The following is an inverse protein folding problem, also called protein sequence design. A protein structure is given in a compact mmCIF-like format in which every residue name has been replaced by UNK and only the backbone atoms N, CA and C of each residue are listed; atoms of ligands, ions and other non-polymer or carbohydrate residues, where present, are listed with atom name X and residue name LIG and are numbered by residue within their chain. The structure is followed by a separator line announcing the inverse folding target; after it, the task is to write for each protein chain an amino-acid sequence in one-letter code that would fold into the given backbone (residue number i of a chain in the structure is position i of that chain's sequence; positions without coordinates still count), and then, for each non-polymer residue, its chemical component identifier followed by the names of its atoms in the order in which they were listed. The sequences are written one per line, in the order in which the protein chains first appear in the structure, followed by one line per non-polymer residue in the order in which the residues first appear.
data_IF_752531875887
#
_entry.id   IF_752531875887
#
_cell.length_a   1.000
_cell.length_b   1.000
_cell.length_c   1.000
_cell.angle_alpha   90.00
_cell.angle_beta   90.00
_cell.angle_gamma   90.00
#
_symmetry.space_group_name_H-M   'P 1'
#
loop_
_entity.id
_entity.type
_entity.pdbx_description
1 polymer ?
#
# COMPACT_ATOMS: atom_id res chain seq x y z
N UNK A 1 14.04 -2.52 26.60
CA UNK A 1 14.42 -1.98 25.37
C UNK A 1 14.12 -0.77 24.31
N UNK A 2 15.05 -0.30 24.46
CA UNK A 2 15.00 1.06 24.03
C UNK A 2 13.72 1.10 22.57
N UNK A 3 12.44 1.28 22.74
CA UNK A 3 11.88 1.80 21.46
C UNK A 3 12.39 3.37 21.18
N UNK A 4 13.03 2.61 19.94
CA UNK A 4 13.35 4.60 18.92
C UNK A 4 11.64 4.72 18.70
N UNK A 5 11.33 5.74 19.61
CA UNK A 5 10.25 6.47 19.39
C UNK A 5 10.41 7.46 18.25
N UNK A 6 10.34 6.75 16.44
CA UNK A 6 10.28 7.12 15.30
C UNK A 6 9.45 8.27 15.13
N UNK A 7 9.03 9.19 15.58
CA UNK A 7 7.77 9.86 15.44
C UNK A 7 7.22 9.59 14.27
N UNK A 8 5.96 9.59 13.60
CA UNK A 8 5.31 9.03 12.85
C UNK A 8 5.55 10.07 11.51
N UNK A 9 5.60 11.73 12.05
CA UNK A 9 5.57 12.87 11.33
C UNK A 9 7.27 12.51 9.90
N UNK A 10 8.00 12.21 10.78
CA UNK A 10 9.31 11.86 10.02
C UNK A 10 9.46 10.63 8.91
N UNK A 11 8.13 9.47 8.69
CA UNK A 11 7.29 8.80 8.07
C UNK A 11 6.98 9.09 7.00
N UNK A 12 6.13 9.62 7.09
CA UNK A 12 5.35 10.89 5.91
C UNK A 12 6.12 11.72 5.62
N UNK A 13 5.89 11.79 4.03
CA UNK A 13 6.46 12.89 3.17
C UNK A 13 5.38 14.10 3.68
N UNK A 14 6.11 15.55 4.12
CA UNK A 14 4.86 16.34 3.46
C UNK A 14 4.50 16.62 2.16
N UNK A 15 3.01 16.08 2.07
CA UNK A 15 2.34 16.60 0.45
C UNK A 15 1.55 17.38 0.45
N UNK A 16 1.96 17.73 -0.71
CA UNK A 16 0.85 19.12 -1.38
C UNK A 16 -0.48 18.82 -1.37
N UNK A 17 -1.67 19.71 -0.82
CA UNK A 17 -3.20 19.47 -0.88
C UNK A 17 -3.46 18.45 -2.64
N UNK A 18 -3.88 17.00 -1.81
CA UNK A 18 -4.45 16.46 -2.96
C UNK A 18 -5.60 15.78 -3.14
N UNK A 19 -6.23 15.73 -4.26
CA UNK A 19 -7.72 15.26 -4.58
C UNK A 19 -7.25 13.84 -4.47
N UNK A 20 -8.15 12.74 -3.64
CA UNK A 20 -7.34 11.59 -3.32
C UNK A 20 -8.55 10.31 -4.40
N UNK A 21 -8.68 9.92 -5.18
CA UNK A 21 -9.68 8.72 -5.70
C UNK A 21 -10.34 8.28 -4.63
N UNK A 22 -10.13 7.39 -3.54
CA UNK A 22 -10.05 6.93 -3.32
C UNK A 22 -10.16 6.69 -1.75
N UNK A 23 -10.96 6.05 -0.77
CA UNK A 23 -11.22 6.35 1.04
C UNK A 23 -11.88 5.12 1.35
N UNK A 24 -10.94 4.28 2.64
CA UNK A 24 -11.86 3.36 2.98
C UNK A 24 -11.83 3.77 4.74
N UNK A 25 -12.93 3.58 5.30
CA UNK A 25 -13.27 3.66 6.04
C UNK A 25 -13.55 2.67 7.08
N UNK A 26 -13.38 1.27 7.01
CA UNK A 26 -13.58 -0.27 7.48
C UNK A 26 -11.42 -0.17 7.77
N UNK A 27 -11.91 -0.85 8.95
CA UNK A 27 -10.40 -1.63 9.29
C UNK A 27 -10.47 -2.89 8.24
N UNK A 28 -9.28 -2.64 7.41
CA UNK A 28 -8.62 -3.66 6.33
C UNK A 28 -7.65 -4.63 7.03
N UNK A 29 -7.21 -6.14 7.61
CA UNK A 29 -6.56 -6.65 7.61
C UNK A 29 -6.30 -7.88 6.66
N UNK A 30 -4.97 -8.09 6.31
CA UNK A 30 -4.35 -8.86 5.38
C UNK A 30 -3.20 -9.50 6.07
N UNK A 31 -3.40 -10.91 6.12
CA UNK A 31 -2.62 -11.87 6.33
C UNK A 31 -1.25 -12.01 5.57
N UNK A 32 -0.35 -12.30 5.78
CA UNK A 32 1.05 -12.69 4.43
C UNK A 32 2.05 -13.35 5.30
N UNK A 33 2.46 -14.42 4.79
CA UNK A 33 3.91 -14.94 5.17
C UNK A 33 5.25 -14.44 5.08
N UNK A 34 4.54 -13.10 3.76
CA UNK A 34 5.80 -12.60 3.10
C UNK A 34 6.76 -11.71 4.69
N UNK A 35 5.97 -11.26 5.47
CA UNK A 35 6.73 -10.57 6.87
C UNK A 35 6.99 -11.39 7.39
N UNK A 36 8.22 -11.35 8.07
CA UNK A 36 8.89 -12.00 9.43
C UNK A 36 7.81 -11.59 10.46
N UNK A 37 7.33 -12.69 11.36
CA UNK A 37 6.01 -12.23 12.66
C UNK A 37 7.26 -11.70 13.71
N UNK A 38 8.42 -11.20 13.33
CA UNK A 38 8.92 -11.00 14.95
C UNK A 38 9.05 -9.40 14.05
N UNK A 39 8.49 -8.86 13.31
CA UNK A 39 8.66 -7.46 13.06
C UNK A 39 7.36 -6.71 12.78
N UNK A 40 6.85 -5.99 13.91
CA UNK A 40 5.69 -5.34 14.39
C UNK A 40 6.02 -3.65 14.23
N UNK A 41 5.21 -2.58 13.93
CA UNK A 41 4.75 -1.69 13.89
C UNK A 41 2.98 -1.15 14.41
N UNK A 42 3.06 0.00 14.86
CA UNK A 42 1.79 0.10 14.88
C UNK A 42 1.96 2.38 15.08
N UNK A 43 1.17 2.10 13.89
CA UNK A 43 1.22 3.68 13.47
C UNK A 43 -0.49 4.58 13.61
N UNK A 44 -0.41 5.71 12.86
CA UNK A 44 -2.29 6.21 12.94
C UNK A 44 -2.88 5.04 11.58
N UNK A 45 -2.57 5.02 10.67
CA UNK A 45 -3.15 4.33 9.16
C UNK A 45 -2.46 2.75 9.75
N UNK A 46 -1.14 2.72 9.77
CA UNK A 46 -1.03 1.18 9.41
C UNK A 46 -0.45 0.35 10.63
N UNK A 47 -0.83 -0.66 10.65
CA UNK A 47 -0.49 -1.74 11.78
C UNK A 47 0.44 -3.06 11.14
N UNK A 48 1.29 -3.19 11.72
CA UNK A 48 1.96 -4.88 11.51
C UNK A 48 2.09 -5.40 12.77
N UNK A 49 1.41 -6.75 12.40
CA UNK A 49 1.79 -7.44 14.28
C UNK A 49 1.66 -8.86 13.74
N UNK A 50 2.69 -10.12 14.05
CA UNK A 50 2.43 -11.49 13.92
C UNK A 50 1.94 -12.27 11.89
N UNK A 51 2.61 -11.08 11.26
CA UNK A 51 2.85 -11.47 9.89
C UNK A 51 1.06 -10.98 9.28
N UNK A 52 0.33 -10.14 10.09
CA UNK A 52 -0.69 -9.55 9.84
C UNK A 52 -0.75 -8.01 9.11
N UNK A 53 -0.76 -7.29 8.27
CA UNK A 53 -0.54 -5.91 7.78
C UNK A 53 -2.38 -5.42 7.82
N UNK A 54 -2.55 -4.78 9.03
CA UNK A 54 -3.80 -3.80 9.31
C UNK A 54 -3.57 -2.42 8.94
N UNK A 55 -4.62 -1.87 7.93
CA UNK A 55 -5.04 -0.93 7.05
C UNK A 55 -6.15 -0.02 8.06
N UNK A 56 -5.83 0.71 9.48
CA UNK A 56 -6.78 1.30 9.57
C UNK A 56 -7.76 2.68 9.25
N UNK A 57 -8.57 1.63 8.44
CA UNK A 57 -9.57 2.91 7.79
C UNK A 57 -10.45 3.78 8.77
N UNK A 58 -10.90 3.22 10.02
CA UNK A 58 -11.54 4.26 11.12
C UNK A 58 -10.77 5.13 11.22
N UNK A 59 -9.47 5.00 11.54
CA UNK A 59 -8.62 6.01 11.70
C UNK A 59 -8.97 7.99 10.89
N UNK A 60 -9.59 8.81 12.02
CA UNK A 60 -9.42 9.78 11.26
C UNK A 60 -10.16 10.19 10.09
N UNK A 61 -11.15 9.62 10.02
CA UNK A 61 -12.65 9.66 9.15
C UNK A 61 -12.25 8.80 7.30
N UNK A 62 -11.00 8.01 7.48
CA UNK A 62 -10.78 6.89 6.39
C UNK A 62 -9.16 7.51 5.90
N UNK A 63 -8.98 6.18 5.22
CA UNK A 63 -7.36 5.85 4.79
C UNK A 63 -7.59 6.68 3.26
N UNK A 64 -7.06 7.58 3.07
CA UNK A 64 -7.07 8.31 1.11
C UNK A 64 -6.02 7.33 0.53
N UNK A 65 -6.37 7.41 -0.62
CA UNK A 65 -5.03 6.98 -1.88
C UNK A 65 -5.58 7.12 -2.96
N UNK A 66 -4.94 6.88 -4.01
CA UNK A 66 -4.87 7.40 -5.90
C UNK A 66 -5.13 6.17 -6.28
N UNK A 67 -5.19 4.87 -5.75
CA UNK A 67 -5.38 3.66 -6.68
C UNK A 67 -4.10 3.29 -7.40
N UNK A 68 -3.78 2.51 -8.42
CA UNK A 68 -2.65 2.25 -9.26
C UNK A 68 -2.49 3.39 -9.94
N UNK A 69 -0.98 3.53 -10.31
CA UNK A 69 -0.40 4.49 -11.07
C UNK A 69 0.37 4.04 -12.00
N UNK A 70 0.42 4.27 -13.58
CA UNK A 70 0.86 5.66 -14.39
C UNK A 70 -0.99 6.28 -14.67
N UNK A 71 -0.96 7.53 -14.22
CA UNK A 71 -2.66 8.52 -15.16
C UNK A 71 -2.09 9.51 -15.17
N UNK A 72 -2.49 9.68 -17.06
CA UNK A 72 -2.12 10.84 -17.58
C UNK A 72 -3.56 11.63 -17.50
N UNK A 73 -3.67 12.61 -17.03
CA UNK A 73 -4.68 13.57 -17.07
C UNK A 73 -4.74 14.92 -17.91
N UNK A 74 -5.30 14.42 -19.04
CA UNK A 74 -5.37 15.78 -20.16
C UNK A 74 -6.63 16.22 -20.73
N UNK A 75 -7.20 17.07 -20.89
CA UNK A 75 -8.62 17.49 -20.91
C UNK A 75 -9.32 17.16 -20.40
N UNK A 76 -9.50 16.86 -19.20
CA UNK A 76 -10.48 15.86 -18.07
C UNK A 76 -11.03 14.93 -18.58
N UNK A 77 -10.21 14.09 -19.40
CA UNK A 77 -10.04 12.56 -19.48
C UNK A 77 -8.92 11.84 -18.47
N UNK A 78 -8.97 11.16 -17.57
CA UNK A 78 -8.12 9.90 -17.35
C UNK A 78 -7.31 9.19 -18.10
N UNK A 79 -6.24 8.74 -18.78
CA UNK A 79 -6.06 7.51 -19.21
C UNK A 79 -5.00 6.91 -18.86
N UNK A 80 -5.08 5.66 -18.66
CA UNK A 80 -4.32 4.66 -18.40
C UNK A 80 -4.86 4.46 -16.81
N UNK A 81 -6.23 3.97 -16.78
CA UNK A 81 -6.71 3.84 -15.31
C UNK A 81 -6.62 2.06 -14.95
N UNK A 82 -5.65 1.45 -15.13
CA UNK A 82 -5.33 -0.11 -15.27
C UNK A 82 -6.34 -0.57 -13.63
N UNK A 83 -6.73 -0.01 -12.77
CA UNK A 83 -7.23 -0.40 -11.72
C UNK A 83 -8.06 -1.46 -12.05
N UNK A 84 -8.75 -2.10 -13.08
CA UNK A 84 -9.89 -3.23 -13.72
C UNK A 84 -11.29 -3.09 -13.47
N UNK A 85 -11.91 -3.68 -13.78
CA UNK A 85 -13.22 -3.39 -13.91
C UNK A 85 -13.90 -3.44 -12.39
N UNK A 86 -15.05 -3.03 -12.59
CA UNK A 86 -15.78 -3.07 -10.98
C UNK A 86 -15.56 -4.69 -10.50
N UNK A 87 -15.29 -5.28 -9.41
CA UNK A 87 -15.52 -6.61 -8.50
C UNK A 87 -16.41 -6.09 -7.65
N UNK A 88 -17.86 -6.94 -7.60
CA UNK A 88 -18.36 -7.40 -5.93
C UNK A 88 -17.78 -8.00 -5.12
N UNK A 89 -17.43 -7.25 -3.74
CA UNK A 89 -16.48 -7.68 -2.43
C UNK A 89 -17.70 -7.94 -1.54
N UNK A 90 -19.10 -7.09 -2.23
CA UNK A 90 -20.02 -7.77 -0.83
C UNK A 90 -21.24 -6.78 -1.07
N UNK A 91 -22.75 -7.33 -0.52
CA UNK A 91 -23.50 -6.75 -1.62
C UNK A 91 -24.01 -4.95 -1.44
N UNK A 92 -23.84 -4.95 -2.23
CA UNK A 92 -23.94 -3.07 -2.74
C UNK A 92 -22.20 -2.49 -2.61
N UNK A 93 -21.03 -3.73 -2.16
CA UNK A 93 -19.45 -2.95 -2.50
C UNK A 93 -19.09 -3.05 -3.78
N UNK A 94 -19.37 -2.45 -4.71
CA UNK A 94 -18.29 -2.60 -5.89
C UNK A 94 -17.12 -2.23 -6.25
N UNK A 95 -15.78 -2.31 -6.41
CA UNK A 95 -14.57 -1.65 -6.14
C UNK A 95 -13.86 -2.40 -7.52
N UNK A 96 -13.44 -1.50 -7.83
CA UNK A 96 -11.69 -2.10 -8.96
C UNK A 96 -11.07 -3.19 -8.48
N UNK A 97 -10.49 -4.52 -8.87
CA UNK A 97 -10.05 -5.37 -8.72
C UNK A 97 -8.94 -5.12 -8.21
N UNK A 98 -7.58 -4.02 -8.36
CA UNK A 98 -7.00 -3.90 -7.42
C UNK A 98 -6.87 -2.91 -6.08
N UNK A 99 -8.43 -2.42 -6.18
CA UNK A 99 -9.01 -1.83 -4.87
C UNK A 99 -7.94 -1.89 -3.73
N UNK A 100 -8.14 -3.35 -3.23
CA UNK A 100 -7.57 -3.40 -1.86
C UNK A 100 -5.94 -3.88 -2.18
N UNK A 101 -5.52 -4.33 -3.14
CA UNK A 101 -4.15 -4.20 -3.74
C UNK A 101 -3.38 -2.82 -3.75
N UNK A 102 -3.74 -1.86 -4.20
CA UNK A 102 -3.51 -0.81 -4.04
C UNK A 102 -3.27 -0.28 -2.84
N UNK A 103 -4.09 -0.03 -2.37
CA UNK A 103 -4.67 0.50 -1.16
C UNK A 103 -3.26 0.15 0.00
N UNK A 104 -2.93 -1.30 -0.05
CA UNK A 104 -2.22 -1.75 0.68
C UNK A 104 -0.65 -1.48 0.27
N UNK A 105 -0.66 -1.53 -0.61
CA UNK A 105 0.66 -1.22 -1.80
C UNK A 105 1.07 0.39 -1.30
N UNK A 106 0.29 1.26 -1.28
CA UNK A 106 0.56 2.93 -1.19
C UNK A 106 0.45 3.09 -0.12
N UNK A 107 -0.01 2.87 0.81
CA UNK A 107 0.36 2.78 2.72
C UNK A 107 1.85 2.39 3.12
N UNK A 108 2.05 0.89 2.57
CA UNK A 108 3.30 0.12 2.53
C UNK A 108 4.54 1.46 2.30
N UNK A 109 4.26 1.75 1.06
CA UNK A 109 4.93 2.72 0.10
C UNK A 109 5.33 4.28 1.49
N UNK A 110 4.09 4.44 1.59
CA UNK A 110 3.78 5.89 2.45
C UNK A 110 4.77 5.91 4.05
N UNK A 111 4.94 4.29 4.32
CA UNK A 111 5.83 4.34 5.96
C UNK A 111 6.89 3.45 5.23
N UNK A 112 7.55 3.41 3.84
CA UNK A 112 8.76 2.51 4.21
C UNK A 112 9.81 3.04 4.51
N UNK A 113 10.21 4.26 5.40
CA UNK A 113 10.96 4.73 6.49
C UNK A 113 10.91 4.18 7.65
N UNK A 114 9.87 4.08 8.29
CA UNK A 114 9.59 3.08 9.32
C UNK A 114 8.86 1.80 9.45
N UNK A 115 8.33 1.62 8.64
CA UNK A 115 7.39 0.11 8.59
C UNK A 115 8.60 -0.67 8.54
N UNK A 116 8.81 -1.95 9.09
CA UNK A 116 9.74 -2.78 9.04
C UNK A 116 9.61 -3.42 7.88
N UNK A 117 9.62 -2.73 6.64
CA UNK A 117 9.26 -4.03 5.23
C UNK A 117 9.95 -3.11 4.09
N UNK A 118 10.37 -4.59 3.55
CA UNK A 118 11.50 -4.15 2.21
C UNK A 118 10.66 -3.81 1.09
N UNK A 119 10.92 -3.06 0.12
CA UNK A 119 10.15 -2.73 -1.01
C UNK A 119 9.64 -4.06 -2.03
N UNK A 120 10.61 -5.21 -2.10
CA UNK A 120 10.40 -6.65 -2.54
C UNK A 120 9.39 -7.10 -1.65
N UNK A 121 9.20 -7.14 -0.35
CA UNK A 121 7.65 -7.51 -0.06
C UNK A 121 6.93 -6.79 0.03
N UNK A 122 7.13 -5.55 -0.14
CA UNK A 122 5.41 -4.78 -0.19
C UNK A 122 5.26 -5.28 -1.81
N UNK A 123 6.26 -4.96 -2.93
CA UNK A 123 5.78 -5.24 -3.85
C UNK A 123 5.22 -6.85 -4.17
N UNK A 124 5.75 -8.11 -2.97
CA UNK A 124 5.28 -8.89 -3.44
C UNK A 124 3.38 -9.42 -2.65
N UNK A 125 3.66 -9.23 -2.04
CA UNK A 125 2.21 -8.78 -1.06
C UNK A 125 1.13 -7.99 -1.89
N UNK A 126 1.62 -6.88 -2.86
CA UNK A 126 0.59 -6.18 -3.83
C UNK A 126 0.24 -7.49 -4.94
N UNK A 127 1.35 -7.95 -5.28
CA UNK A 127 1.13 -9.30 -6.26
C UNK A 127 0.07 -10.20 -5.63
N UNK A 128 0.05 -10.67 -4.33
CA UNK A 128 -0.59 -11.92 -3.86
C UNK A 128 -2.40 -10.89 -3.78
N UNK A 129 -1.82 -10.03 -3.00
CA UNK A 129 -3.72 -9.64 -3.06
C UNK A 129 -4.60 -9.28 -4.39
N UNK A 130 -3.76 -8.40 -6.07
CA UNK A 130 -4.01 -8.86 -6.85
C UNK A 130 -4.24 -10.34 -7.87
N UNK A 131 -3.30 -11.21 -7.23
CA UNK A 131 -3.59 -12.34 -7.73
C UNK A 131 -5.17 -13.32 -7.26
N UNK A 132 -5.11 -13.08 -6.03
CA UNK A 132 -6.57 -12.94 -4.84
C UNK A 132 -7.75 -12.59 -5.32
N UNK A 133 -7.67 -10.98 -5.85
CA UNK A 133 -8.47 -10.83 -6.63
C UNK A 133 -9.69 -11.36 -7.98
N UNK A 134 -8.26 -12.13 -8.42
CA UNK A 134 -8.26 -12.61 -9.92
C UNK A 134 -8.10 -11.64 -11.15
N UNK A 135 -7.45 -10.85 -10.65
CA UNK A 135 -6.87 -9.85 -11.90
C UNK A 135 -5.61 -10.49 -12.60
N UNK A 136 -5.99 -10.32 -14.52
CA UNK A 136 -6.07 -11.03 -15.21
C UNK A 136 -4.24 -9.89 -15.12
N UNK A 137 -4.01 -9.00 -14.97
CA UNK A 137 -2.93 -8.49 -15.32
C UNK A 137 -1.87 -8.31 -14.66
N UNK A 138 -2.07 -9.37 -13.37
CA UNK A 138 -1.12 -9.16 -12.46
C UNK A 138 0.20 -9.02 -12.28
N UNK A 139 0.81 -9.89 -13.71
CA UNK A 139 2.06 -9.96 -14.08
C UNK A 139 2.92 -8.46 -14.55
N UNK A 140 1.98 -8.28 -15.72
CA UNK A 140 2.12 -6.80 -15.91
C UNK A 140 2.47 -5.39 -14.92
N UNK A 141 1.43 -5.74 -14.16
CA UNK A 141 1.97 -4.73 -12.59
C UNK A 141 2.90 -4.93 -11.99
N UNK A 142 2.85 -6.41 -11.04
CA UNK A 142 4.25 -6.71 -10.98
C UNK A 142 5.26 -6.54 -11.43
N UNK A 143 5.84 -6.05 -12.71
CA UNK A 143 6.48 -6.16 -13.29
C UNK A 143 6.87 -4.00 -13.67
N UNK A 144 5.64 -3.52 -13.63
CA UNK A 144 5.40 -2.29 -13.57
C UNK A 144 6.05 -1.64 -12.55
N UNK A 145 5.54 -2.15 -11.07
CA UNK A 145 6.48 -2.01 -9.92
C UNK A 145 7.41 -2.61 -9.43
N UNK A 146 8.21 -2.82 -9.65
CA UNK A 146 9.50 -3.56 -10.25
C UNK A 146 10.12 -2.92 -10.55
N UNK A 147 9.96 -2.51 -11.87
CA UNK A 147 11.18 -1.67 -12.95
C UNK A 147 10.80 0.01 -12.14
N UNK A 148 9.58 0.67 -12.73
CA UNK A 148 9.47 1.93 -12.12
C UNK A 148 10.07 2.17 -10.67
N UNK A 149 9.60 1.25 -9.78
CA UNK A 149 10.27 1.74 -8.21
C UNK A 149 11.70 1.66 -8.09
N UNK A 150 12.86 1.33 -8.86
CA UNK A 150 13.91 1.18 -9.21
C UNK A 150 14.63 3.03 -9.27
N UNK A 151 13.62 3.21 -10.44
CA UNK A 151 13.95 4.64 -11.14
C UNK A 151 13.62 6.00 -9.94
N UNK A 152 12.54 5.76 -8.92
CA UNK A 152 12.25 6.33 -7.95
C UNK A 152 13.09 6.26 -6.70
N UNK A 153 14.59 5.92 -6.82
CA UNK A 153 14.97 4.98 -5.60
C UNK A 153 15.10 6.09 -4.24
N UNK A 154 14.44 5.54 -3.23
CA UNK A 154 14.41 6.32 -1.83
C UNK A 154 13.90 5.56 -0.91
N UNK A 155 14.11 4.38 -1.21
CA UNK A 155 13.63 3.05 0.10
C UNK A 155 14.65 3.06 0.74
N UNK A 156 14.88 3.63 2.02
CA UNK A 156 15.32 3.33 3.38
C UNK A 156 14.86 2.62 4.37
N UNK A 157 14.93 0.85 4.55
CA UNK A 157 14.22 0.64 5.04
C UNK A 157 15.90 -0.47 5.72
N UNK A 158 16.80 0.19 7.07
CA UNK A 158 18.05 -0.61 7.44
C UNK A 158 17.76 -1.83 7.82
N UNK A 159 17.99 -2.76 7.77
CA UNK A 159 17.76 -3.99 8.49
C UNK A 159 18.29 -4.06 9.74
N UNK A 160 18.13 -3.99 10.72
CA UNK A 160 18.71 -4.17 11.70
C UNK A 160 19.94 -5.07 11.91
N UNK A 161 20.42 -5.91 10.68
CA UNK A 161 21.36 -6.55 10.42
C UNK A 161 22.86 -5.71 9.79
N UNK A 162 22.64 -4.25 9.91
CA UNK A 162 23.80 -3.64 9.28
C UNK A 162 24.29 -2.64 10.44
N UNK A 163 24.56 -3.07 11.82
CA UNK A 163 25.90 -2.34 12.70
C UNK A 163 26.33 -3.45 13.02
#
# INVERSE_FOLDING_TARGET
MAEQNIKEENCLKEGKKKVWKFVHQEQYSYETDRIPKSRVCDYNWLKISDGVITVKGDYNNGYAWDGCTPKFNALHITWGNFDGKLKRFGKGNYRPYTYYASMVHDILYQYKRCAPITRKEADLIFFDILNQSGYMWKWVYYYAVRFFGWYFSGWKYKSRKEI
#
